data_IF_715852138750
#
_entry.id   IF_715852138750
#
_cell.length_a   1.000
_cell.length_b   1.000
_cell.length_c   1.000
_cell.angle_alpha   90.00
_cell.angle_beta   90.00
_cell.angle_gamma   90.00
#
_symmetry.space_group_name_H-M   'P 1'
#
loop_
_entity.id
_entity.type
_entity.pdbx_description
1 polymer ?
#
# COMPACT_ATOMS: atom_id res chain seq x y z
N UNK A 1 -11.33 -53.10 67.93
CA UNK A 1 -10.52 -51.80 68.23
C UNK A 1 -10.89 -51.29 66.87
N UNK A 2 -11.43 -50.49 66.79
CA UNK A 2 -11.85 -48.91 65.98
C UNK A 2 -11.31 -49.43 64.54
N UNK A 3 -12.79 -49.54 63.24
CA UNK A 3 -13.71 -48.50 62.65
C UNK A 3 -12.95 -48.14 61.01
N UNK A 4 -13.24 -48.35 60.18
CA UNK A 4 -13.55 -47.44 59.01
C UNK A 4 -14.50 -48.47 58.04
N UNK A 5 -16.19 -48.00 58.28
CA UNK A 5 -16.99 -47.34 57.64
C UNK A 5 -16.84 -46.95 55.93
N UNK A 6 -17.65 -47.74 54.59
CA UNK A 6 -18.74 -47.14 54.25
C UNK A 6 -18.50 -46.75 52.93
N UNK A 7 -18.95 -46.21 51.63
CA UNK A 7 -20.24 -46.62 51.68
C UNK A 7 -20.34 -46.67 50.03
N UNK A 8 -21.61 -47.42 49.64
CA UNK A 8 -22.32 -47.48 48.23
C UNK A 8 -22.52 -45.64 47.79
N UNK A 9 -21.74 -45.80 47.10
CA UNK A 9 -22.78 -44.66 46.00
C UNK A 9 -23.61 -44.88 44.49
N UNK A 10 -24.48 -44.85 44.40
CA UNK A 10 -25.48 -45.28 42.87
C UNK A 10 -24.83 -44.76 41.88
N UNK A 11 -24.72 -45.01 40.40
CA UNK A 11 -24.81 -44.43 39.36
C UNK A 11 -25.90 -43.39 39.15
N UNK A 12 -26.02 -42.22 39.05
CA UNK A 12 -27.14 -41.49 38.59
C UNK A 12 -26.94 -40.87 37.36
N UNK A 13 -27.45 -41.28 36.07
CA UNK A 13 -27.54 -40.55 34.88
C UNK A 13 -28.32 -39.53 34.64
N UNK A 14 -27.62 -38.60 34.78
CA UNK A 14 -28.26 -36.90 34.72
C UNK A 14 -28.21 -36.90 32.97
N UNK A 15 -29.18 -37.51 32.53
CA UNK A 15 -29.75 -36.54 30.77
C UNK A 15 -29.60 -35.11 30.90
N UNK A 16 -28.90 -34.91 30.40
CA UNK A 16 -28.74 -33.10 30.10
C UNK A 16 -29.17 -33.34 28.80
N UNK A 17 -30.53 -33.20 28.35
CA UNK A 17 -31.27 -32.25 27.24
C UNK A 17 -30.44 -31.68 26.64
N UNK A 18 -29.64 -32.39 25.40
CA UNK A 18 -29.27 -30.79 24.60
C UNK A 18 -30.31 -30.37 23.39
N UNK A 19 -30.45 -28.95 23.87
CA UNK A 19 -31.66 -28.56 23.12
C UNK A 19 -31.02 -28.14 21.63
N UNK A 20 -31.00 -28.95 20.81
CA UNK A 20 -30.22 -28.90 19.43
C UNK A 20 -31.22 -27.86 18.88
N UNK A 21 -31.28 -26.91 18.98
CA UNK A 21 -31.64 -25.49 18.06
C UNK A 21 -30.66 -25.72 16.90
N UNK A 22 -30.69 -26.58 16.06
CA UNK A 22 -30.16 -26.64 14.71
C UNK A 22 -30.40 -24.65 14.39
N UNK A 23 -28.63 -24.02 14.91
CA UNK A 23 -28.34 -23.00 14.19
C UNK A 23 -28.56 -23.39 12.45
N UNK A 24 -29.84 -22.36 12.55
CA UNK A 24 -30.24 -21.93 11.47
C UNK A 24 -28.83 -20.80 10.39
N UNK A 25 -28.27 -21.93 9.59
CA UNK A 25 -27.40 -20.98 8.57
C UNK A 25 -28.32 -20.18 7.80
N UNK A 26 -28.14 -18.94 8.03
CA UNK A 26 -28.87 -17.83 7.44
C UNK A 26 -27.60 -17.68 6.21
N UNK A 27 -28.42 -17.88 5.18
CA UNK A 27 -28.06 -17.69 3.72
C UNK A 27 -29.03 -16.58 3.60
N UNK A 28 -28.19 -15.37 4.28
CA UNK A 28 -28.69 -14.17 3.47
C UNK A 28 -27.26 -13.92 3.55
N UNK A 29 -26.37 -13.58 2.24
CA UNK A 29 -25.70 -12.62 1.66
C UNK A 29 -26.19 -12.29 0.12
N UNK A 30 -27.08 -11.99 0.19
CA UNK A 30 -26.89 -10.43 -1.10
C UNK A 30 -25.79 -10.02 -1.39
N UNK A 31 -24.96 -10.19 -1.99
CA UNK A 31 -23.94 -9.41 -1.99
C UNK A 31 -23.37 -8.08 -1.64
N UNK A 32 -22.81 -7.58 -0.85
CA UNK A 32 -22.93 -5.99 -0.81
C UNK A 32 -22.65 -5.47 -1.87
N UNK A 33 -22.33 -5.83 -3.34
CA UNK A 33 -21.97 -5.22 -4.36
C UNK A 33 -20.24 -5.94 -4.22
N UNK A 34 -19.79 -5.72 -5.39
CA UNK A 34 -18.43 -5.91 -6.35
C UNK A 34 -17.39 -4.75 -6.15
N UNK A 35 -16.04 -5.29 -5.64
CA UNK A 35 -15.11 -4.12 -5.34
C UNK A 35 -13.86 -5.35 -6.55
N UNK A 36 -13.31 -4.41 -7.47
CA UNK A 36 -12.10 -4.70 -8.59
C UNK A 36 -11.18 -4.21 -7.53
N UNK A 37 -9.84 -5.19 -7.53
CA UNK A 37 -8.88 -5.20 -6.78
C UNK A 37 -7.39 -6.05 -8.22
N UNK A 38 -6.28 -4.68 -8.39
CA UNK A 38 -5.11 -4.97 -9.09
C UNK A 38 -4.10 -4.72 -8.27
N UNK A 39 -3.71 -5.48 -7.57
CA UNK A 39 -2.32 -5.76 -6.78
C UNK A 39 -1.37 -5.22 -7.15
N UNK A 40 -0.18 -4.80 -6.58
CA UNK A 40 1.23 -4.42 -7.23
C UNK A 40 2.08 -6.07 -7.58
N UNK A 41 1.74 -6.69 -7.33
CA UNK A 41 2.44 -8.22 -7.44
C UNK A 41 1.62 -9.09 -7.15
N UNK A 42 1.66 -10.59 -7.37
CA UNK A 42 0.86 -10.93 -6.77
C UNK A 42 1.49 -12.35 -5.19
N UNK A 43 1.98 -11.11 -4.73
CA UNK A 43 2.75 -11.95 -3.04
C UNK A 43 1.02 -12.02 -2.30
N UNK A 44 1.27 -12.78 -1.28
CA UNK A 44 -0.12 -13.01 -0.53
C UNK A 44 -0.47 -11.99 0.07
N UNK A 45 0.46 -10.78 0.73
CA UNK A 45 0.26 -9.50 1.65
C UNK A 45 -0.05 -8.36 0.49
N UNK A 46 0.05 -8.95 -0.71
CA UNK A 46 -0.20 -7.70 -1.53
C UNK A 46 -1.57 -8.01 -2.51
N UNK A 47 -1.73 -9.17 -2.50
CA UNK A 47 -3.10 -9.73 -3.17
C UNK A 47 -3.78 -10.45 -2.40
N UNK A 48 -3.98 -11.36 -2.13
CA UNK A 48 -4.83 -12.59 -1.62
C UNK A 48 -5.70 -11.79 -0.19
N UNK A 49 -4.46 -11.75 0.90
CA UNK A 49 -4.79 -11.29 2.08
C UNK A 49 -5.55 -9.82 2.50
N UNK A 50 -5.49 -8.95 1.32
CA UNK A 50 -5.76 -7.67 1.41
C UNK A 50 -7.42 -7.56 0.85
N UNK A 51 -7.26 -8.75 -0.04
CA UNK A 51 -8.58 -9.22 -0.92
C UNK A 51 -9.78 -9.88 -0.06
N UNK A 52 -8.94 -10.74 0.74
CA UNK A 52 -9.87 -11.52 1.40
C UNK A 52 -10.38 -10.71 3.16
N UNK A 53 -9.82 -10.10 3.40
CA UNK A 53 -9.97 -9.01 4.43
C UNK A 53 -11.50 -8.04 3.95
N UNK A 54 -11.52 -8.08 2.70
CA UNK A 54 -12.94 -7.24 1.92
C UNK A 54 -14.12 -8.24 1.94
N UNK A 55 -13.46 -9.48 1.52
CA UNK A 55 -14.59 -10.18 1.15
C UNK A 55 -15.57 -10.86 2.39
N UNK A 56 -14.38 -11.01 3.61
CA UNK A 56 -15.45 -10.80 4.84
C UNK A 56 -15.70 -10.11 5.59
N UNK A 57 -15.55 -8.69 4.50
CA UNK A 57 -16.84 -7.69 4.81
C UNK A 57 -18.60 -8.37 4.02
N UNK A 58 -18.25 -9.25 3.57
CA UNK A 58 -19.45 -9.24 3.01
C UNK A 58 -19.31 -9.36 0.98
N UNK A 59 -18.39 -8.38 0.66
CA UNK A 59 -18.17 -7.50 -0.80
C UNK A 59 -17.62 -9.04 -1.56
N UNK A 60 -18.09 -8.95 -2.76
CA UNK A 60 -17.40 -9.62 -4.12
C UNK A 60 -16.26 -8.98 -4.18
N UNK A 61 -15.20 -9.52 -4.09
CA UNK A 61 -13.57 -8.88 -4.75
C UNK A 61 -13.10 -9.73 -5.71
N UNK A 62 -13.02 -8.57 -7.01
CA UNK A 62 -12.24 -9.59 -8.15
C UNK A 62 -10.78 -9.02 -8.51
N UNK A 63 -10.03 -10.28 -8.41
CA UNK A 63 -8.65 -10.27 -8.59
C UNK A 63 -8.54 -10.64 -10.02
N UNK A 64 -7.43 -9.84 -10.72
CA UNK A 64 -7.03 -10.88 -11.86
C UNK A 64 -5.96 -12.25 -11.75
N UNK A 65 -6.21 -12.87 -12.41
CA UNK A 65 -5.28 -13.85 -12.78
C UNK A 65 -3.88 -14.04 -12.63
N UNK A 66 -2.88 -14.46 -11.34
CA UNK A 66 -1.46 -14.56 -11.28
C UNK A 66 -0.74 -14.25 -12.54
N UNK A 67 -1.37 -15.16 -13.88
CA UNK A 67 0.08 -14.87 -15.33
C UNK A 67 -0.40 -13.70 -15.42
N UNK A 68 -1.41 -13.01 -15.27
CA UNK A 68 -1.30 -11.02 -15.99
C UNK A 68 -0.76 -10.28 -14.63
N UNK A 69 -0.62 -10.84 -13.49
CA UNK A 69 0.40 -9.78 -12.31
C UNK A 69 1.83 -10.50 -12.48
N UNK A 70 2.46 -9.09 -12.47
CA UNK A 70 4.20 -9.61 -12.49
C UNK A 70 4.17 -10.30 -11.10
N UNK A 71 5.50 -11.22 -11.33
CA UNK A 71 6.35 -11.57 -10.16
C UNK A 71 7.95 -11.73 -10.11
N UNK A 72 8.47 -12.68 -9.19
CA UNK A 72 10.23 -12.58 -9.58
C UNK A 72 10.78 -12.90 -10.90
N UNK A 73 9.69 -13.84 -11.77
CA UNK A 73 9.95 -14.24 -12.80
C UNK A 73 9.75 -13.76 -14.01
N UNK A 74 8.07 -13.03 -13.59
CA UNK A 74 7.27 -12.48 -14.58
C UNK A 74 7.69 -11.00 -14.31
N UNK A 75 7.31 -10.43 -15.80
CA UNK A 75 7.53 -8.58 -14.87
C UNK A 75 5.69 -8.14 -15.43
N UNK A 76 4.82 -9.08 -15.84
CA UNK A 76 3.87 -9.05 -16.01
C UNK A 76 3.29 -8.54 -17.18
N UNK A 77 1.95 -8.14 -17.30
CA UNK A 77 1.34 -7.93 -18.34
C UNK A 77 0.35 -7.11 -18.66
N UNK A 78 0.63 -5.82 -18.65
CA UNK A 78 -0.23 -4.51 -18.94
C UNK A 78 -1.42 -3.99 -19.74
N UNK A 79 -0.83 -4.48 -21.03
CA UNK A 79 -1.93 -4.30 -22.04
C UNK A 79 -2.80 -5.84 -21.83
N UNK A 80 -2.57 -6.71 -21.30
CA UNK A 80 -4.19 -7.57 -21.45
C UNK A 80 -4.58 -7.42 -19.97
N UNK A 81 -3.73 -6.60 -18.71
CA UNK A 81 -4.64 -6.30 -17.41
C UNK A 81 -5.86 -5.08 -17.93
N UNK A 82 -4.87 -3.74 -19.11
CA UNK A 82 -6.20 -3.39 -19.12
C UNK A 82 -7.47 -3.99 -19.49
N UNK A 83 -7.17 -4.93 -20.91
CA UNK A 83 -8.42 -5.75 -21.53
C UNK A 83 -9.14 -6.37 -20.20
N UNK A 84 -8.38 -6.87 -19.20
CA UNK A 84 -9.07 -7.89 -18.59
C UNK A 84 -10.28 -7.06 -17.27
N UNK A 85 -9.39 -5.44 -16.79
CA UNK A 85 -10.13 -4.62 -16.31
C UNK A 85 -11.57 -4.53 -16.93
N UNK A 86 -10.99 -4.07 -18.41
CA UNK A 86 -11.88 -3.90 -19.19
C UNK A 86 -13.17 -4.92 -19.46
N UNK A 87 -12.96 -6.00 -19.92
CA UNK A 87 -13.97 -6.97 -19.33
C UNK A 87 -14.91 -7.70 -18.46
N UNK A 88 -14.10 -7.47 -17.22
CA UNK A 88 -15.08 -7.42 -15.67
C UNK A 88 -15.60 -6.34 -15.41
N UNK A 89 -15.62 -5.17 -15.94
CA UNK A 89 -16.25 -3.89 -15.57
C UNK A 89 -17.46 -3.56 -16.24
N UNK A 90 -17.08 -4.02 -17.70
CA UNK A 90 -18.27 -3.70 -18.47
C UNK A 90 -19.32 -4.41 -18.88
N UNK A 91 -20.65 -3.88 -18.81
CA UNK A 91 -22.08 -4.57 -19.11
C UNK A 91 -22.75 -3.95 -19.83
N UNK A 92 -23.80 -5.22 -20.48
CA UNK A 92 -25.08 -4.71 -21.11
C UNK A 92 -26.02 -4.33 -20.00
N UNK A 93 -25.91 -2.69 -20.25
CA UNK A 93 -27.14 -1.88 -19.10
C UNK A 93 -27.46 -0.63 -19.46
N UNK A 94 -28.86 -0.46 -18.95
CA UNK A 94 -29.42 0.92 -19.59
C UNK A 94 -28.78 2.26 -19.23
N UNK A 95 -28.75 2.62 -20.11
CA UNK A 95 -27.48 4.35 -19.79
C UNK A 95 -27.93 5.08 -18.30
N UNK A 96 -27.31 5.65 -17.77
CA UNK A 96 -27.67 6.77 -16.59
C UNK A 96 -28.20 7.53 -17.30
N UNK A 97 -28.96 8.68 -16.40
CA UNK A 97 -29.67 10.21 -16.99
C UNK A 97 -28.45 10.67 -17.44
N UNK A 98 -27.15 10.90 -17.12
CA UNK A 98 -26.10 11.39 -17.30
C UNK A 98 -25.36 11.22 -18.81
N UNK A 99 -25.48 9.54 -19.20
CA UNK A 99 -25.09 9.47 -20.46
C UNK A 99 -26.47 9.32 -21.48
N UNK A 100 -27.62 9.72 -21.53
CA UNK A 100 -29.10 9.76 -22.14
C UNK A 100 -28.41 11.40 -22.61
N UNK A 101 -28.41 12.42 -21.60
CA UNK A 101 -27.81 13.37 -22.07
C UNK A 101 -26.94 13.70 -23.21
N UNK A 102 -25.67 13.13 -22.25
CA UNK A 102 -24.56 13.25 -23.56
C UNK A 102 -24.26 12.85 -24.67
N UNK A 103 -24.87 11.40 -24.85
CA UNK A 103 -24.33 10.66 -25.93
C UNK A 103 -25.81 10.56 -26.97
N UNK A 104 -27.29 11.01 -26.58
CA UNK A 104 -28.63 11.12 -26.64
C UNK A 104 -28.51 9.36 -27.12
N UNK A 105 -27.92 8.64 -26.22
CA UNK A 105 -28.05 7.08 -26.59
C UNK A 105 -29.71 6.57 -25.70
N UNK A 106 -30.31 5.98 -26.78
CA UNK A 106 -31.78 4.99 -26.76
C UNK A 106 -31.12 3.54 -26.53
N UNK A 107 -31.97 2.39 -25.76
CA UNK A 107 -31.78 1.20 -25.22
C UNK A 107 -30.71 0.88 -24.65
N UNK A 108 -29.89 -0.19 -25.03
CA UNK A 108 -28.67 -0.80 -24.37
C UNK A 108 -27.25 0.00 -24.35
N UNK A 109 -26.80 0.20 -23.48
CA UNK A 109 -24.94 0.86 -23.46
C UNK A 109 -23.99 -0.53 -22.86
N UNK A 110 -22.91 -0.49 -23.59
CA UNK A 110 -22.18 -1.11 -22.87
C UNK A 110 -21.64 -0.09 -21.92
N UNK A 111 -21.35 -0.37 -20.62
CA UNK A 111 -21.06 0.45 -19.31
C UNK A 111 -20.59 -0.30 -18.31
N UNK A 112 -20.41 0.46 -17.18
CA UNK A 112 -19.72 0.04 -15.99
C UNK A 112 -20.66 -0.93 -15.26
N UNK A 113 -20.71 -2.02 -14.60
CA UNK A 113 -21.46 -2.73 -13.86
C UNK A 113 -21.98 -2.32 -13.08
N UNK A 114 -23.00 -1.90 -12.44
CA UNK A 114 -23.66 -1.35 -11.60
C UNK A 114 -23.44 -1.89 -9.90
N UNK A 115 -23.15 -3.31 -10.65
CA UNK A 115 -22.74 -4.29 -8.78
C UNK A 115 -21.42 -3.69 -8.24
N UNK A 116 -20.31 -3.35 -9.68
CA UNK A 116 -19.36 -2.37 -8.98
C UNK A 116 -19.28 -1.36 -8.18
N UNK A 117 -18.89 -1.43 -6.96
CA UNK A 117 -19.00 0.06 -6.32
C UNK A 117 -17.29 0.81 -5.81
N UNK A 118 -16.43 0.00 -6.41
CA UNK A 118 -15.25 0.62 -6.19
C UNK A 118 -14.09 0.02 -6.86
N UNK A 119 -13.10 0.69 -7.23
CA UNK A 119 -11.81 -0.29 -8.48
C UNK A 119 -10.61 0.62 -7.69
N UNK A 120 -9.61 -0.94 -7.49
CA UNK A 120 -8.65 -0.46 -6.35
C UNK A 120 -7.96 -0.80 -7.11
N UNK A 121 -6.65 -0.08 -7.58
CA UNK A 121 -5.58 -0.32 -8.73
C UNK A 121 -4.62 -0.18 -8.45
N UNK A 122 -3.43 -0.93 -8.22
CA UNK A 122 -1.80 -0.68 -8.63
C UNK A 122 -1.55 -0.13 -10.13
N UNK A 123 -1.12 1.01 -9.65
CA UNK A 123 -0.35 2.17 -11.46
C UNK A 123 0.43 1.48 -11.55
N UNK A 124 1.96 0.42 -10.81
CA UNK A 124 2.93 -0.03 -10.94
C UNK A 124 2.80 -1.18 -11.65
N UNK A 125 1.51 -2.17 -11.66
CA UNK A 125 0.89 -3.26 -12.30
C UNK A 125 0.59 -2.57 -13.60
N UNK A 126 -0.31 -1.78 -14.05
CA UNK A 126 -1.12 -0.89 -14.75
C UNK A 126 -0.02 -0.56 -15.98
N UNK A 127 1.09 -0.22 -15.24
CA UNK A 127 2.11 0.80 -16.21
C UNK A 127 3.46 -0.12 -15.91
N UNK A 128 4.25 -0.95 -15.80
CA UNK A 128 5.20 -1.80 -15.55
C UNK A 128 5.11 -3.27 -15.38
N UNK A 129 4.08 -3.28 -14.99
CA UNK A 129 3.47 -4.70 -15.10
C UNK A 129 3.74 -5.17 -13.65
N UNK A 130 4.17 -4.46 -13.01
CA UNK A 130 4.69 -5.21 -11.01
C UNK A 130 5.24 -3.79 -10.31
N UNK A 131 5.53 -4.22 -8.82
CA UNK A 131 6.06 -3.15 -7.75
C UNK A 131 7.66 -3.27 -8.45
N UNK A 132 8.30 -4.42 -9.05
CA UNK A 132 9.70 -5.27 -9.73
C UNK A 132 9.62 -4.24 -10.64
N UNK A 133 8.86 -4.35 -11.64
CA UNK A 133 9.01 -3.78 -13.49
C UNK A 133 9.26 -2.49 -12.92
N UNK A 134 8.57 -2.14 -11.94
CA UNK A 134 8.98 -0.35 -11.85
C UNK A 134 10.19 0.41 -11.51
N UNK A 135 11.00 -0.66 -11.28
CA UNK A 135 12.69 -0.77 -10.72
C UNK A 135 13.43 -0.80 -12.20
N UNK A 136 12.92 -2.33 -13.26
CA UNK A 136 13.58 -3.02 -13.75
C UNK A 136 13.19 -3.27 -15.15
N UNK A 137 13.26 -2.15 -15.72
CA UNK A 137 12.44 -2.49 -17.43
C UNK A 137 13.35 -1.71 -18.34
N UNK A 138 13.19 -2.07 -19.36
CA UNK A 138 13.72 -0.64 -20.36
C UNK A 138 12.51 0.00 -21.27
N UNK A 139 11.03 0.08 -20.81
CA UNK A 139 10.02 0.50 -21.72
C UNK A 139 10.31 2.19 -21.70
N UNK A 140 10.11 2.73 -23.23
CA UNK A 140 10.00 4.01 -23.63
C UNK A 140 9.42 4.78 -22.66
N UNK A 141 9.83 5.90 -22.57
CA UNK A 141 9.13 7.18 -21.97
C UNK A 141 7.56 7.60 -22.90
N UNK A 142 7.79 7.47 -24.03
CA UNK A 142 6.14 7.54 -25.13
C UNK A 142 5.00 6.84 -24.47
N UNK A 143 5.90 5.09 -24.45
CA UNK A 143 5.32 3.96 -24.12
C UNK A 143 4.53 4.40 -22.48
N UNK A 144 5.21 4.57 -21.84
CA UNK A 144 4.50 5.02 -20.26
C UNK A 144 3.77 5.93 -20.12
N UNK A 145 3.60 7.15 -21.00
CA UNK A 145 2.84 8.35 -20.54
C UNK A 145 1.53 7.68 -21.85
N UNK A 146 1.66 6.72 -22.92
CA UNK A 146 0.62 5.75 -23.22
C UNK A 146 0.01 5.21 -22.00
N UNK A 147 0.57 4.38 -21.59
CA UNK A 147 -0.13 3.76 -20.25
C UNK A 147 -0.71 4.37 -19.13
N UNK A 148 -0.48 5.58 -18.72
CA UNK A 148 -1.05 6.25 -17.83
C UNK A 148 -1.81 7.14 -18.73
N UNK A 149 -2.26 7.44 -19.94
CA UNK A 149 -3.13 7.65 -20.29
C UNK A 149 -4.33 7.05 -20.63
N UNK A 150 -3.84 5.61 -20.54
CA UNK A 150 -4.89 4.74 -20.17
C UNK A 150 -6.18 4.68 -19.20
N UNK A 151 -5.42 5.08 -17.72
CA UNK A 151 -6.18 5.84 -17.05
C UNK A 151 -7.75 6.63 -17.60
N UNK A 152 -6.85 7.40 -17.98
CA UNK A 152 -8.09 8.93 -18.20
C UNK A 152 -8.80 8.51 -19.06
N UNK A 153 -8.59 7.54 -19.84
CA UNK A 153 -9.47 6.90 -21.24
C UNK A 153 -9.91 5.57 -20.38
N UNK A 154 -9.89 4.76 -19.64
CA UNK A 154 -10.68 3.97 -18.68
C UNK A 154 -12.00 5.12 -18.35
N UNK A 155 -11.39 6.02 -17.38
CA UNK A 155 -12.37 6.92 -16.96
C UNK A 155 -12.99 7.66 -17.24
N UNK A 156 -13.06 8.27 -19.17
CA UNK A 156 -14.01 8.78 -19.51
C UNK A 156 -14.95 7.70 -20.21
N UNK A 157 -14.68 6.36 -20.16
CA UNK A 157 -16.03 5.68 -20.54
C UNK A 157 -16.43 5.33 -19.45
N UNK A 158 -16.33 5.33 -18.17
CA UNK A 158 -16.47 5.00 -17.36
C UNK A 158 -16.30 5.77 -16.12
N UNK A 159 -17.51 6.79 -16.17
CA UNK A 159 -17.35 8.49 -15.62
C UNK A 159 -18.05 8.09 -14.37
N UNK A 160 -18.71 6.90 -14.55
CA UNK A 160 -19.09 6.59 -12.37
C UNK A 160 -18.29 6.18 -11.93
N UNK A 161 -17.24 5.30 -12.34
CA UNK A 161 -16.26 4.54 -11.93
C UNK A 161 -15.26 5.49 -10.46
N UNK A 162 -15.55 4.36 -9.82
CA UNK A 162 -14.76 4.95 -8.24
C UNK A 162 -13.60 4.24 -8.18
N UNK A 163 -12.95 5.12 -8.74
CA UNK A 163 -11.12 4.23 -9.01
C UNK A 163 -10.06 4.76 -7.77
N UNK A 164 -9.74 4.06 -7.26
CA UNK A 164 -8.41 4.23 -5.86
C UNK A 164 -7.27 3.54 -6.31
N UNK A 165 -5.98 4.53 -6.40
CA UNK A 165 -4.85 4.21 -7.42
C UNK A 165 -3.98 4.31 -5.89
N UNK A 166 -2.94 3.07 -6.08
CA UNK A 166 -1.66 3.70 -5.49
C UNK A 166 -0.56 3.22 -6.64
N UNK A 167 0.66 4.03 -6.45
CA UNK A 167 1.66 4.04 -7.26
C UNK A 167 3.09 4.08 -6.22
N UNK A 168 3.98 3.56 -6.40
CA UNK A 168 5.43 3.46 -6.05
C UNK A 168 6.05 4.82 -6.55
N UNK A 169 6.63 5.50 -5.42
CA UNK A 169 8.06 6.07 -5.25
C UNK A 169 8.80 4.74 -5.49
N UNK A 170 10.08 5.08 -6.24
CA UNK A 170 10.56 3.95 -6.31
C UNK A 170 11.55 3.88 -5.64
N UNK A 171 12.41 2.61 -4.80
CA UNK A 171 13.04 2.96 -3.88
C UNK A 171 14.38 3.21 -3.88
N UNK A 172 15.11 3.17 -2.84
CA UNK A 172 16.87 3.90 -3.17
C UNK A 172 17.06 2.96 -1.80
N UNK A 173 17.71 1.37 -2.24
CA UNK A 173 18.62 0.82 -1.04
C UNK A 173 19.33 1.31 -0.02
N UNK A 174 19.58 1.28 0.82
CA UNK A 174 20.90 1.92 1.40
C UNK A 174 22.30 0.78 1.48
N UNK A 175 22.02 -0.60 0.72
CA UNK A 175 23.26 -1.07 0.28
C UNK A 175 23.10 -2.28 -0.87
N UNK A 176 24.15 -2.64 -1.43
CA UNK A 176 24.07 -3.87 -2.65
C UNK A 176 23.15 -4.97 -2.03
N UNK A 177 23.44 -5.46 -0.94
CA UNK A 177 22.59 -5.98 -0.15
C UNK A 177 21.45 -6.36 0.38
N UNK A 178 21.44 -4.92 0.56
CA UNK A 178 19.37 -4.15 0.29
C UNK A 178 18.80 -4.66 -0.78
N UNK A 179 19.86 -4.50 -1.68
CA UNK A 179 19.13 -4.23 -3.23
C UNK A 179 18.72 -6.03 -3.62
N UNK A 180 19.16 -6.57 -2.59
CA UNK A 180 18.45 -7.85 -3.19
C UNK A 180 18.82 -8.50 -4.95
N UNK A 181 18.02 -9.36 -5.35
CA UNK A 181 17.32 -9.42 -6.74
C UNK A 181 16.95 -8.26 -8.06
N UNK A 182 16.56 -7.61 -6.95
CA UNK A 182 15.42 -6.62 -7.35
C UNK A 182 15.72 -5.46 -7.95
N UNK A 183 17.08 -4.95 -8.23
CA UNK A 183 17.52 -4.03 -8.66
C UNK A 183 18.67 -4.23 -9.80
N UNK A 184 19.36 -3.76 -10.86
CA UNK A 184 20.26 -3.40 -11.50
C UNK A 184 21.44 -3.87 -10.74
N UNK A 185 22.08 -5.14 -11.64
CA UNK A 185 23.27 -5.42 -11.01
C UNK A 185 23.89 -4.62 -10.66
N UNK A 186 24.23 -3.45 -10.69
CA UNK A 186 25.53 -2.64 -10.13
C UNK A 186 25.40 -2.10 -8.97
N UNK A 187 23.93 -2.20 -8.11
CA UNK A 187 23.50 -2.20 -6.56
C UNK A 187 24.49 -2.67 -6.41
N UNK A 188 24.87 -4.33 -6.67
CA UNK A 188 25.98 -5.38 -5.88
C UNK A 188 26.83 -4.41 -5.65
N UNK A 189 27.73 -4.20 -6.58
CA UNK A 189 28.91 -2.60 -6.76
C UNK A 189 29.33 -2.01 -5.98
N UNK A 190 27.91 -1.20 -6.08
CA UNK A 190 28.04 0.16 -5.52
C UNK A 190 26.67 0.78 -5.44
N UNK A 191 26.05 -0.26 -4.29
CA UNK A 191 24.86 0.11 -3.84
C UNK A 191 25.13 1.08 -2.33
N UNK A 192 25.93 1.02 -2.06
CA UNK A 192 26.59 2.18 -1.17
C UNK A 192 27.02 3.41 -1.66
N UNK A 193 27.84 3.46 -2.60
CA UNK A 193 28.31 4.45 -3.28
C UNK A 193 26.83 5.53 -3.98
N UNK A 194 25.63 4.66 -4.53
CA UNK A 194 24.98 5.05 -4.80
C UNK A 194 24.21 5.84 -3.91
N UNK A 195 23.62 5.24 -2.58
CA UNK A 195 22.81 5.32 -1.43
C UNK A 195 23.16 6.63 -0.99
N UNK A 196 24.66 6.47 -1.04
CA UNK A 196 25.55 7.81 -0.54
C UNK A 196 25.55 9.31 -1.57
N UNK A 197 25.73 8.97 -2.42
CA UNK A 197 25.59 10.19 -3.78
C UNK A 197 24.00 11.10 -3.78
N UNK A 198 23.50 10.05 -3.51
CA UNK A 198 21.50 10.27 -4.00
C UNK A 198 21.58 10.96 -2.10
N UNK A 199 22.50 10.68 -1.34
CA UNK A 199 22.15 11.40 0.06
C UNK A 199 22.51 12.62 0.18
N UNK A 200 23.70 12.95 -0.70
CA UNK A 200 24.45 13.97 -0.34
C UNK A 200 23.82 15.21 -1.43
N UNK A 201 23.10 14.58 -2.57
CA UNK A 201 22.00 15.14 -3.87
C UNK A 201 20.83 15.91 -2.71
N UNK A 202 20.47 14.90 -2.24
CA UNK A 202 19.27 15.35 -1.35
C UNK A 202 20.05 16.50 -0.28
N UNK A 203 21.02 15.93 0.39
CA UNK A 203 20.93 17.26 1.40
C UNK A 203 21.39 18.33 0.51
N UNK A 204 21.99 18.78 -0.61
CA UNK A 204 22.41 19.78 -1.18
C UNK A 204 20.98 20.51 -2.19
N UNK A 205 20.00 19.96 -2.32
CA UNK A 205 18.12 20.23 -2.32
C UNK A 205 18.20 20.98 -1.51
N UNK A 206 17.94 20.61 -0.33
CA UNK A 206 17.59 21.02 0.69
C UNK A 206 18.15 22.20 1.46
N UNK A 207 19.32 22.02 1.49
CA UNK A 207 20.39 22.76 2.23
C UNK A 207 21.79 22.56 1.85
N UNK A 208 22.82 23.91 2.06
CA UNK A 208 24.09 23.72 1.95
C UNK A 208 24.81 22.35 2.30
N UNK A 209 25.65 22.03 1.43
CA UNK A 209 26.70 21.08 1.66
C UNK A 209 28.16 21.93 2.42
N UNK A 210 28.30 21.06 3.63
CA UNK A 210 29.80 21.56 3.68
C UNK A 210 30.99 21.33 2.55
N UNK A 211 32.38 21.55 2.91
CA UNK A 211 33.55 21.81 1.94
C UNK A 211 33.18 20.06 1.66
N UNK A 212 33.43 19.30 2.70
CA UNK A 212 34.00 17.87 2.98
C UNK A 212 33.15 16.90 2.51
N UNK A 213 31.88 17.39 2.38
CA UNK A 213 30.70 16.37 1.25
C UNK A 213 30.33 17.24 0.37
N UNK A 214 31.24 18.20 -0.17
CA UNK A 214 31.17 19.06 -1.66
C UNK A 214 32.29 17.95 -1.93
N UNK A 215 33.47 17.98 -1.68
CA UNK A 215 34.48 16.59 -2.27
C UNK A 215 34.29 15.34 -2.18
N UNK A 216 33.26 15.12 -1.06
CA UNK A 216 32.42 13.43 -1.11
C UNK A 216 31.49 13.45 -2.46
N UNK A 217 30.92 14.31 -2.72
CA UNK A 217 30.39 14.12 -3.54
C UNK A 217 30.61 13.79 -5.17
N UNK A 218 31.94 14.85 -5.34
CA UNK A 218 32.96 14.93 -6.85
C UNK A 218 33.63 13.62 -6.72
N UNK A 219 33.75 12.90 -5.78
CA UNK A 219 34.37 12.24 -5.11
C UNK A 219 33.55 10.50 -6.16
N UNK A 220 32.36 10.08 -5.45
CA UNK A 220 31.39 9.68 -5.89
C UNK A 220 31.18 9.85 -7.00
N UNK A 221 31.23 10.98 -7.89
CA UNK A 221 30.96 11.07 -9.10
C UNK A 221 31.90 10.48 -10.16
N UNK A 222 33.77 10.34 -9.54
CA UNK A 222 33.99 9.80 -10.16
C UNK A 222 34.42 8.23 -10.25
N UNK A 223 34.09 7.95 -8.55
CA UNK A 223 33.86 6.58 -8.25
C UNK A 223 32.59 5.53 -9.40
N UNK A 224 31.52 6.25 -9.65
CA UNK A 224 30.51 5.22 -9.72
C UNK A 224 30.75 5.68 -11.23
N UNK A 225 30.46 4.14 -12.22
CA UNK A 225 30.50 4.85 -13.60
C UNK A 225 29.58 5.13 -13.84
N UNK A 226 30.03 6.14 -14.73
CA UNK A 226 28.92 7.09 -15.51
C UNK A 226 28.08 6.53 -16.39
N UNK A 227 28.15 5.52 -16.76
CA UNK A 227 26.97 5.07 -17.73
C UNK A 227 25.75 4.14 -16.59
N UNK A 228 26.72 3.86 -15.09
CA UNK A 228 25.49 3.74 -14.01
C UNK A 228 24.75 4.62 -13.81
N UNK A 229 24.90 5.91 -13.55
CA UNK A 229 24.70 7.16 -12.95
C UNK A 229 23.59 7.28 -14.54
N UNK A 230 23.83 6.95 -15.36
CA UNK A 230 23.38 7.68 -16.72
C UNK A 230 21.91 6.36 -16.34
N UNK A 231 22.03 5.24 -16.51
CA UNK A 231 20.75 4.27 -16.29
C UNK A 231 19.95 4.57 -14.87
N UNK A 232 20.64 5.43 -13.57
CA UNK A 232 19.81 4.97 -13.03
C UNK A 232 18.96 6.02 -12.99
N UNK A 233 19.94 7.52 -13.64
CA UNK A 233 18.99 8.84 -13.61
C UNK A 233 17.96 8.13 -14.67
N UNK A 234 18.31 7.80 -15.29
CA UNK A 234 17.24 7.63 -16.48
C UNK A 234 15.83 6.60 -15.98
N UNK A 235 16.03 6.07 -15.00
CA UNK A 235 15.07 4.77 -14.76
C UNK A 235 14.50 5.77 -13.37
N UNK A 236 15.33 6.54 -12.91
CA UNK A 236 14.09 7.41 -11.57
C UNK A 236 13.74 8.67 -12.34
N UNK A 237 14.11 8.70 -13.49
CA UNK A 237 13.31 10.08 -14.09
C UNK A 237 12.29 9.68 -14.80
N UNK A 238 12.26 8.36 -15.16
CA UNK A 238 10.90 7.83 -16.00
C UNK A 238 9.74 7.42 -15.10
N UNK A 239 10.01 6.84 -13.41
CA UNK A 239 9.42 6.73 -12.73
C UNK A 239 8.79 8.46 -11.95
N UNK A 240 9.54 8.92 -11.91
CA UNK A 240 8.92 10.73 -11.47
C UNK A 240 8.11 11.25 -12.62
N UNK A 241 8.18 11.21 -13.89
CA UNK A 241 7.24 11.33 -14.68
C UNK A 241 5.84 11.01 -15.05
N UNK A 242 6.13 9.28 -14.40
CA UNK A 242 4.88 8.45 -14.43
C UNK A 242 3.96 9.64 -13.24
N UNK A 243 4.88 9.57 -12.30
CA UNK A 243 3.86 10.23 -11.00
C UNK A 243 3.47 11.72 -10.97
N UNK A 244 4.24 12.06 -11.68
CA UNK A 244 3.94 13.99 -12.12
C UNK A 244 2.47 13.42 -12.84
N UNK A 245 2.64 12.47 -13.94
CA UNK A 245 1.31 12.26 -15.05
C UNK A 245 0.36 11.53 -14.18
N UNK A 246 0.24 10.58 -13.04
CA UNK A 246 -0.72 10.71 -12.43
C UNK A 246 -1.13 11.82 -11.10
N UNK A 247 -0.51 12.70 -10.63
CA UNK A 247 -0.46 13.63 -10.17
C UNK A 247 -2.15 14.60 -10.94
N UNK A 248 -1.14 14.79 -11.88
CA UNK A 248 -2.09 15.74 -13.18
C UNK A 248 -3.80 15.37 -13.70
N UNK A 249 -3.61 14.02 -13.57
CA UNK A 249 -4.76 12.78 -13.58
C UNK A 249 -5.89 12.95 -12.35
N UNK A 250 -5.09 12.71 -11.15
CA UNK A 250 -6.21 13.38 -10.00
C UNK A 250 -6.14 14.61 -9.75
N UNK A 251 -5.41 15.32 -9.92
CA UNK A 251 -6.14 17.27 -10.23
C UNK A 251 -7.36 17.14 -11.17
N UNK A 252 -7.45 16.40 -12.18
CA UNK A 252 -8.44 16.71 -13.21
C UNK A 252 -9.78 15.59 -12.57
N UNK A 253 -9.77 15.33 -11.25
CA UNK A 253 -10.77 14.75 -10.89
C UNK A 253 -10.99 13.15 -11.90
N UNK A 254 -9.89 12.59 -11.82
CA UNK A 254 -9.87 10.95 -12.77
C UNK A 254 -10.04 10.14 -10.95
N UNK A 255 -9.30 10.50 -10.19
CA UNK A 255 -8.78 9.52 -9.26
C UNK A 255 -9.79 9.65 -7.79
N UNK A 256 -10.30 9.14 -6.75
CA UNK A 256 -10.92 9.20 -5.71
C UNK A 256 -10.34 9.25 -4.59
N UNK A 257 -9.03 8.35 -4.95
CA UNK A 257 -7.98 8.57 -3.95
C UNK A 257 -6.70 8.56 -5.20
N UNK A 258 -5.66 8.87 -4.86
CA UNK A 258 -4.19 8.39 -5.22
C UNK A 258 -3.32 8.55 -4.29
N UNK A 259 -2.24 7.45 -3.89
CA UNK A 259 -1.76 7.54 -2.78
C UNK A 259 0.04 6.70 -3.18
N UNK A 260 0.50 7.91 -3.18
CA UNK A 260 1.92 7.67 -3.30
C UNK A 260 2.82 7.15 -2.33
N UNK A 261 3.14 5.93 -2.38
CA UNK A 261 3.70 5.20 -1.49
C UNK A 261 5.35 5.06 -2.17
N UNK A 262 6.11 5.63 -0.60
CA UNK A 262 7.28 6.02 -0.70
C UNK A 262 7.99 4.18 -0.55
N UNK A 263 8.42 3.34 -1.37
CA UNK A 263 9.22 2.07 -1.25
C UNK A 263 10.35 2.32 -0.66
N UNK A 264 10.80 0.78 0.21
CA UNK A 264 12.08 1.03 0.98
C UNK A 264 12.77 2.54 1.10
N UNK A 265 12.82 3.18 1.70
CA UNK A 265 13.50 4.74 1.99
C UNK A 265 14.05 4.55 3.10
N UNK A 266 14.75 6.40 3.32
CA UNK A 266 15.85 6.61 4.33
C UNK A 266 16.03 7.92 4.35
N UNK A 267 16.23 8.24 5.36
CA UNK A 267 16.13 9.78 5.51
C UNK A 267 17.93 10.15 4.54
N UNK A 268 17.69 11.46 3.95
CA UNK A 268 18.84 11.65 3.08
C UNK A 268 18.64 10.26 2.15
N UNK A 269 17.68 10.84 0.94
CA UNK A 269 18.22 9.62 -0.15
C UNK A 269 17.15 10.54 -1.45
N UNK A 270 17.32 9.63 -2.54
CA UNK A 270 16.78 9.39 -3.90
C UNK A 270 15.27 9.53 -4.06
N UNK A 271 14.58 8.83 -2.90
CA UNK A 271 13.19 8.76 -2.59
C UNK A 271 12.66 9.66 -1.70
N UNK A 272 13.49 9.82 -0.70
CA UNK A 272 13.27 11.06 -0.25
C UNK A 272 13.32 12.21 -0.55
N UNK A 273 13.90 12.57 -1.53
CA UNK A 273 13.83 14.37 -2.21
C UNK A 273 12.73 14.13 -3.39
N UNK A 274 13.34 12.85 -4.00
CA UNK A 274 10.98 12.62 -4.91
C UNK A 274 10.70 13.46 -4.54
N UNK A 275 10.14 12.40 -2.90
CA UNK A 275 8.81 12.76 -2.60
C UNK A 275 8.64 14.40 -1.88
N UNK A 276 9.55 14.75 -1.31
CA UNK A 276 9.44 16.27 -1.31
C UNK A 276 8.87 16.73 -2.71
N UNK A 277 9.39 16.71 -3.65
CA UNK A 277 9.07 17.57 -4.81
C UNK A 277 7.74 16.81 -5.29
N UNK A 278 7.59 15.67 -4.98
CA UNK A 278 6.26 15.91 -5.60
C UNK A 278 4.80 15.90 -4.93
N UNK A 279 5.54 15.82 -3.63
CA UNK A 279 4.39 16.80 -2.51
C UNK A 279 4.20 18.45 -3.06
N UNK A 280 5.70 18.73 -3.44
CA UNK A 280 5.29 20.67 -3.53
C UNK A 280 4.63 20.33 -5.38
N UNK A 281 4.66 19.13 -6.40
CA UNK A 281 4.14 19.10 -7.08
C UNK A 281 2.54 19.00 -7.13
N UNK A 282 2.03 18.20 -6.02
CA UNK A 282 0.86 17.74 -5.52
C UNK A 282 0.40 19.86 -5.35
N UNK A 283 0.65 19.78 -4.32
CA UNK A 283 0.37 21.56 -4.22
C UNK A 283 0.27 22.04 -4.93
N UNK A 284 1.31 22.42 -5.64
CA UNK A 284 1.06 23.28 -7.26
C UNK A 284 0.02 23.19 -7.85
N UNK A 285 -0.18 21.58 -7.99
CA UNK A 285 -1.84 21.16 -9.04
C UNK A 285 -3.07 21.11 -8.11
N UNK A 286 -3.29 21.40 -6.95
CA UNK A 286 -3.98 21.83 -6.26
C UNK A 286 -4.75 20.13 -6.17
N UNK A 287 -4.10 19.18 -6.50
CA UNK A 287 -4.56 17.70 -6.35
C UNK A 287 -4.90 17.52 -4.84
N UNK A 288 -5.96 17.92 -4.10
CA UNK A 288 -6.06 17.55 -2.76
C UNK A 288 -6.27 15.84 -2.20
N UNK A 289 -6.78 15.31 -3.42
CA UNK A 289 -7.08 13.30 -3.40
C UNK A 289 -5.85 12.83 -3.54
N UNK A 290 -4.58 13.54 -3.56
CA UNK A 290 -3.20 12.79 -3.48
C UNK A 290 -2.65 12.62 -1.73
N UNK A 291 -2.56 11.62 -1.67
CA UNK A 291 -1.85 11.46 -0.27
C UNK A 291 -0.06 11.03 -0.75
N UNK A 292 1.04 11.16 -0.03
CA UNK A 292 2.46 11.04 -0.11
C UNK A 292 2.69 10.41 1.56
N UNK A 293 2.95 8.97 1.24
CA UNK A 293 3.31 8.37 2.32
C UNK A 293 4.54 7.41 2.40
N UNK A 294 4.82 6.97 3.36
CA UNK A 294 6.04 5.44 3.45
C UNK A 294 5.01 4.53 3.75
N UNK A 295 6.01 3.75 2.96
CA UNK A 295 5.21 2.30 2.93
C UNK A 295 4.84 2.18 1.64
N UNK A 296 4.58 0.78 1.00
CA UNK A 296 4.06 0.58 -0.58
C UNK A 296 2.96 -0.58 0.06
N UNK A 297 3.70 -1.46 0.57
CA UNK A 297 3.29 -3.22 0.92
C UNK A 297 1.82 -2.86 1.17
N UNK A 298 1.26 -2.03 1.99
CA UNK A 298 0.31 -2.21 2.91
C UNK A 298 -0.84 -1.17 1.74
N UNK A 299 -0.70 -0.73 0.66
CA UNK A 299 -1.36 0.51 0.17
C UNK A 299 -2.69 -0.07 -0.42
N UNK A 300 -2.57 -0.94 -0.99
CA UNK A 300 -4.00 -2.29 -1.24
C UNK A 300 -4.49 -2.44 -0.20
N UNK A 301 -4.54 -2.90 0.87
CA UNK A 301 -5.71 -3.18 1.61
C UNK A 301 -5.95 -2.14 2.14
N UNK A 302 -4.83 -0.72 2.34
CA UNK A 302 -5.43 1.00 2.86
C UNK A 302 -6.47 1.21 1.82
N UNK A 303 -6.22 1.13 0.42
CA UNK A 303 -7.50 2.08 -0.18
C UNK A 303 -8.83 0.76 -0.51
N UNK A 304 -8.00 -0.49 -0.22
CA UNK A 304 -9.88 -1.20 -0.20
C UNK A 304 -10.33 -0.70 0.97
N UNK A 305 -9.65 -1.17 2.17
CA UNK A 305 -10.72 0.27 3.31
C UNK A 305 -10.79 0.87 3.34
N UNK A 306 -10.15 1.93 2.71
CA UNK A 306 -11.07 3.83 2.53
C UNK A 306 -12.13 3.53 1.21
N UNK A 307 -12.07 2.68 0.66
CA UNK A 307 -12.95 2.38 -0.35
C UNK A 307 -14.73 1.55 0.21
N UNK A 308 -14.44 0.78 0.91
CA UNK A 308 -15.49 0.48 2.12
C UNK A 308 -15.88 1.54 2.87
N UNK A 309 -15.23 2.03 3.23
CA UNK A 309 -15.73 3.46 4.40
C UNK A 309 -16.03 3.84 3.65
N UNK A 310 -15.67 4.97 2.08
CA UNK A 310 -16.60 5.75 1.63
C UNK A 310 -17.94 5.20 1.04
N UNK A 311 -18.25 3.58 0.88
CA UNK A 311 -19.40 3.30 0.41
C UNK A 311 -20.45 2.88 1.57
N UNK A 312 -19.88 2.78 2.76
CA UNK A 312 -20.57 2.72 3.86
C UNK A 312 -21.06 3.92 4.66
N UNK A 313 -20.06 4.95 4.45
CA UNK A 313 -20.18 6.28 4.55
C UNK A 313 -19.66 6.25 6.74
N UNK A 314 -18.89 5.71 6.52
CA UNK A 314 -17.90 5.66 8.04
C UNK A 314 -16.83 6.72 7.72
N UNK A 315 -16.54 7.18 8.89
CA UNK A 315 -15.49 7.48 9.45
C UNK A 315 -14.71 7.03 10.31
N UNK A 316 -13.92 6.11 10.88
CA UNK A 316 -13.50 5.91 12.12
C UNK A 316 -12.47 6.40 12.82
N UNK A 317 -12.80 6.52 13.97
CA UNK A 317 -12.14 7.23 15.22
C UNK A 317 -10.85 6.62 15.73
N UNK A 318 -9.98 6.98 15.41
CA UNK A 318 -8.58 6.03 15.50
C UNK A 318 -8.09 6.82 16.19
N UNK A 319 -7.44 5.90 17.46
CA UNK A 319 -6.19 6.40 18.45
C UNK A 319 -4.73 5.50 18.55
N UNK A 320 -3.69 5.74 18.61
CA UNK A 320 -2.58 4.78 18.71
C UNK A 320 -2.12 4.92 20.17
N UNK A 321 -1.42 3.91 20.75
CA UNK A 321 -0.39 3.78 21.74
C UNK A 321 0.73 3.28 21.18
N UNK A 322 1.83 3.31 21.84
CA UNK A 322 3.36 2.57 21.61
C UNK A 322 4.29 2.33 22.69
N UNK A 323 4.74 1.26 22.42
CA UNK A 323 5.55 0.79 23.43
C UNK A 323 6.15 2.10 24.67
N UNK A 324 6.98 1.84 25.56
CA UNK A 324 7.39 2.38 26.64
C UNK A 324 9.32 3.05 25.57
N UNK A 325 9.94 3.57 26.23
CA UNK A 325 11.20 4.41 25.55
C UNK A 325 10.72 5.05 23.95
N UNK A 326 11.55 4.80 23.26
CA UNK A 326 11.63 5.35 22.20
C UNK A 326 9.91 5.05 21.58
N UNK A 327 9.06 4.76 21.27
CA UNK A 327 7.79 4.34 20.99
C UNK A 327 7.29 4.92 19.90
N UNK A 328 6.75 6.03 20.03
CA UNK A 328 5.95 6.37 18.58
C UNK A 328 6.69 7.17 17.74
N UNK A 329 8.44 7.48 18.17
CA UNK A 329 9.14 8.21 17.72
C UNK A 329 10.38 7.65 17.06
N UNK A 330 10.57 6.07 16.81
CA UNK A 330 11.40 5.32 16.31
C UNK A 330 11.06 5.55 14.51
N UNK A 331 12.05 5.55 14.18
CA UNK A 331 12.42 5.60 12.60
C UNK A 331 12.24 4.10 12.17
N UNK A 332 11.48 3.37 11.49
CA UNK A 332 11.80 1.95 10.95
C UNK A 332 12.81 1.65 9.73
N UNK A 333 13.89 0.81 9.24
CA UNK A 333 14.77 0.64 8.71
C UNK A 333 14.89 1.29 7.49
N UNK A 334 13.27 0.72 6.69
CA UNK A 334 13.09 1.30 5.38
C UNK A 334 12.23 2.57 5.75
N UNK A 335 11.78 3.52 6.27
CA UNK A 335 11.66 4.45 6.50
C UNK A 335 12.40 5.77 7.14
N UNK A 336 11.94 7.04 6.42
CA UNK A 336 12.33 8.44 6.66
C UNK A 336 11.91 9.07 7.68
N UNK A 337 10.85 8.66 8.23
CA UNK A 337 9.90 9.18 9.31
C UNK A 337 9.90 8.79 10.62
N UNK A 338 9.12 8.90 11.88
CA UNK A 338 8.59 8.66 12.71
C UNK A 338 7.77 7.69 12.42
N UNK A 339 7.29 6.73 13.37
CA UNK A 339 6.20 5.54 13.14
C UNK A 339 4.76 5.85 13.36
N UNK A 340 4.83 6.87 14.54
CA UNK A 340 3.53 8.32 14.67
C UNK A 340 3.21 8.76 13.56
N UNK A 341 3.84 9.00 12.59
CA UNK A 341 3.53 9.94 11.24
C UNK A 341 3.27 9.01 10.25
N UNK A 342 4.03 7.85 10.04
CA UNK A 342 2.91 7.13 9.54
C UNK A 342 1.99 6.53 9.88
N UNK A 343 1.27 6.16 11.15
CA UNK A 343 0.12 5.67 11.22
C UNK A 343 -1.06 6.48 11.15
N UNK A 344 -0.51 8.07 11.10
CA UNK A 344 -1.30 9.40 11.82
C UNK A 344 -1.81 9.03 9.59
N UNK A 345 -0.74 9.18 8.71
CA UNK A 345 -0.87 9.27 7.31
C UNK A 345 -2.13 7.98 7.36
N UNK A 346 -1.83 6.90 7.58
CA UNK A 346 -2.40 6.08 7.46
C UNK A 346 -3.93 6.11 7.64
N UNK A 347 -4.10 6.35 8.75
CA UNK A 347 -5.10 6.58 9.46
C UNK A 347 -6.05 7.83 8.81
N UNK A 348 -5.29 8.87 8.50
CA UNK A 348 -5.97 9.96 6.69
C UNK A 348 -6.57 9.39 5.61
N UNK A 349 -5.30 8.46 5.43
CA UNK A 349 -5.50 7.39 3.68
C UNK A 349 -6.44 6.68 3.91
N UNK A 350 -7.12 5.92 4.87
CA UNK A 350 -8.26 5.22 5.05
C UNK A 350 -9.88 6.05 5.09
N UNK A 351 -9.32 7.28 5.24
CA UNK A 351 -10.63 8.34 5.90
C UNK A 351 -11.07 8.07 6.99
N UNK A 352 -10.33 8.11 8.08
CA UNK A 352 -10.56 7.69 9.37
C UNK A 352 -10.01 9.33 9.93
N UNK A 353 -10.61 9.68 11.15
CA UNK A 353 -9.90 10.48 11.84
C UNK A 353 -8.88 10.06 13.07
N UNK A 354 -7.58 10.98 13.53
CA UNK A 354 -6.82 10.43 14.48
C UNK A 354 -7.02 11.61 15.52
N UNK A 355 -7.19 10.46 16.71
CA UNK A 355 -7.02 11.77 17.82
C UNK A 355 -6.35 11.19 19.12
N UNK A 356 -5.81 12.33 19.29
CA UNK A 356 -4.11 12.13 20.73
C UNK A 356 -4.68 11.47 21.91
N UNK A 357 -6.08 11.90 22.30
CA UNK A 357 -7.05 11.79 23.46
C UNK A 357 -8.37 11.45 23.17
N UNK A 358 -9.40 10.42 23.34
CA UNK A 358 -10.62 10.67 23.91
C UNK A 358 -11.08 9.54 24.02
N UNK A 359 -12.54 9.69 24.70
CA UNK A 359 -13.05 8.50 25.07
C UNK A 359 -13.94 7.90 24.22
N UNK A 360 -14.43 7.97 22.81
CA UNK A 360 -14.84 7.58 21.99
C UNK A 360 -13.88 7.49 20.78
N UNK A 361 -13.44 6.51 20.87
CA UNK A 361 -12.86 5.90 19.79
C UNK A 361 -12.93 4.86 19.42
N UNK A 362 -13.24 4.25 18.18
CA UNK A 362 -13.89 2.84 17.43
C UNK A 362 -12.17 1.79 17.16
N UNK A 363 -11.54 2.51 17.14
CA UNK A 363 -10.20 1.74 17.82
C UNK A 363 -9.04 2.46 18.07
N UNK A 364 -8.51 1.38 19.10
CA UNK A 364 -6.95 1.64 20.07
C UNK A 364 -6.37 0.83 18.92
N UNK A 365 -5.23 1.61 18.65
CA UNK A 365 -3.83 0.51 17.61
C UNK A 365 -3.03 0.05 19.01
N UNK A 366 -2.53 -0.98 19.14
CA UNK A 366 -1.57 -1.14 20.17
C UNK A 366 0.02 -1.25 19.12
N UNK A 367 0.46 0.11 19.07
CA UNK A 367 1.37 -0.64 18.19
C UNK A 367 3.03 -0.86 18.85
N UNK A 368 3.53 -2.11 18.68
CA UNK A 368 4.71 -2.45 19.15
C UNK A 368 6.40 -2.41 18.36
N UNK A 369 7.06 -1.01 19.33
CA UNK A 369 7.80 -0.37 18.55
C UNK A 369 9.31 -1.04 19.76
N UNK A 370 10.31 -1.17 19.21
CA UNK A 370 11.40 -1.18 19.93
C UNK A 370 11.65 0.00 21.11
N UNK A 371 11.76 -0.46 22.20
CA UNK A 371 11.92 0.78 23.19
C UNK A 371 13.21 1.57 23.03
N UNK A 372 14.41 1.11 22.13
CA UNK A 372 15.58 1.69 22.22
C UNK A 372 15.51 2.66 21.57
N UNK A 373 14.82 2.29 20.50
CA UNK A 373 15.07 3.00 19.19
C UNK A 373 15.47 2.12 18.46
N UNK A 374 16.01 1.32 18.30
CA UNK A 374 16.84 0.25 17.58
C UNK A 374 15.82 -0.21 16.51
N UNK A 375 16.72 -0.02 15.41
CA UNK A 375 15.85 -0.28 14.07
C UNK A 375 16.30 -1.38 13.57
N UNK A 376 15.44 -2.50 13.73
CA UNK A 376 16.28 -4.16 13.58
C UNK A 376 15.20 -4.34 11.80
N UNK A 377 15.86 -4.82 10.80
CA UNK A 377 15.55 -4.77 9.67
C UNK A 377 14.67 -5.71 9.90
N UNK A 378 13.43 -6.20 8.81
CA UNK A 378 13.17 -7.83 8.40
C UNK A 378 14.04 -8.45 8.47
N UNK A 379 15.28 -8.79 7.69
CA UNK A 379 16.00 -9.33 7.38
C UNK A 379 17.17 -10.21 8.42
N UNK A 380 16.91 -9.66 9.53
CA UNK A 380 18.14 -9.61 10.47
C UNK A 380 17.82 -10.72 10.88
N UNK A 381 18.85 -11.34 11.47
CA UNK A 381 19.04 -12.21 12.26
C UNK A 381 18.57 -12.44 13.71
N UNK A 382 18.24 -11.02 14.89
CA UNK A 382 17.44 -10.81 15.71
C UNK A 382 15.89 -11.21 15.82
N UNK A 383 15.56 -10.91 14.47
CA UNK A 383 13.88 -11.62 14.12
C UNK A 383 13.85 -13.20 14.22
N UNK A 384 13.94 -13.65 15.48
CA UNK A 384 14.10 -15.09 15.80
C UNK A 384 12.34 -15.05 16.49
N UNK A 385 12.11 -16.49 16.33
CA UNK A 385 10.88 -17.26 17.23
C UNK A 385 11.00 -16.53 18.63
N UNK A 386 11.87 -16.73 19.07
CA UNK A 386 11.77 -15.94 20.67
C UNK A 386 11.37 -14.88 20.88
N UNK A 387 10.05 -14.84 21.97
CA UNK A 387 9.15 -13.49 22.25
C UNK A 387 10.57 -13.07 23.24
N UNK A 388 11.16 -11.40 22.59
CA UNK A 388 11.89 -10.67 23.63
C UNK A 388 10.82 -10.11 24.94
N UNK A 389 11.99 -9.91 26.01
CA UNK A 389 11.25 -9.29 27.14
C UNK A 389 10.30 -8.12 26.98
N UNK A 390 10.99 -7.25 25.98
CA UNK A 390 10.03 -5.89 25.93
C UNK A 390 9.03 -6.27 25.23
N UNK A 391 8.71 -6.82 24.06
CA UNK A 391 6.98 -7.15 23.85
C UNK A 391 6.56 -8.71 24.77
N UNK A 392 7.11 -9.12 25.73
CA UNK A 392 6.00 -9.80 26.93
C UNK A 392 5.49 -8.21 27.57
N UNK A 393 6.15 -7.36 27.98
CA UNK A 393 5.90 -5.88 28.48
C UNK A 393 5.19 -5.26 27.98
N UNK A 394 5.36 -5.46 27.01
CA UNK A 394 3.71 -4.69 25.75
C UNK A 394 2.81 -5.06 25.88
N UNK A 395 2.53 -6.41 25.55
CA UNK A 395 1.73 -7.34 25.38
C UNK A 395 0.62 -7.39 26.77
N UNK A 396 1.43 -7.30 28.54
CA UNK A 396 0.99 -7.00 29.81
C UNK A 396 0.52 -5.67 29.90
N UNK A 397 0.82 -4.93 29.05
CA UNK A 397 0.27 -3.28 29.08
C UNK A 397 -0.63 -3.51 27.98
N UNK A 398 -1.00 -3.66 27.15
CA UNK A 398 -1.99 -3.56 26.77
C UNK A 398 -3.40 -5.04 27.48
N UNK A 399 -3.15 -5.18 27.70
CA UNK A 399 -3.85 -6.81 28.71
C UNK A 399 -4.67 -5.68 29.63
N UNK A 400 -3.76 -4.57 30.16
CA UNK A 400 -4.41 -3.75 31.17
C UNK A 400 -5.20 -2.27 31.03
N UNK A 401 -4.92 -2.00 29.50
CA UNK A 401 -5.37 -0.61 28.82
C UNK A 401 -6.68 -1.10 28.17
#
# INVERSE_FOLDING_TARGET
MKKVFVLFICLVCLFVATDTTEAKKVNDSTSKGKIVFIPHDNRPVSDEMAADTIRKLGYEVIVPPDDLLGNKDNMGNPENLWMWLEKNTTVKRSPSKLEQKRFHAGGKIWGLDPEIKAIVISADSMIYGSLVSSRKHDITERKLKERVANFADYKYRHDDAKLYVFSSVMRTPTSGENSGSQEPEYYKAYGYDIFRYTALKDKADAKSLSSREKKELEFLMELIPSAYLRDWDNRRGKNYRVNEGLIDLAAKGKFECLALGRDDNAAWSQTHMEARHLRDYTQKKSAEKVQNIAGIDELGLLLLTRAVNAIEKKQPVVTADYNWGSGKYLIPAYSDEPVDTTVRAQVQLLGGQYVDNGKNVDLLLMVNTNPTGANLGANWYSNNKKIRPDVKTFVSYMERA
#
